data_IF_981015633031
#
_entry.id   IF_981015633031
#
_cell.length_a   1.000
_cell.length_b   1.000
_cell.length_c   1.000
_cell.angle_alpha   90.00
_cell.angle_beta   90.00
_cell.angle_gamma   90.00
#
_symmetry.space_group_name_H-M   'P 1'
#
loop_
_entity.id
_entity.type
_entity.pdbx_description
1 polymer ?
#
# COMPACT_ATOMS: atom_id res chain seq x y z
N UNK A 1 -7.78 -6.84 -8.38
CA UNK A 1 -6.68 -6.02 -7.73
C UNK A 1 -7.10 -4.39 -7.96
N UNK A 2 -6.56 -3.15 -6.80
CA UNK A 2 -7.23 -2.31 -6.86
C UNK A 2 -5.99 -1.78 -7.60
N UNK A 3 -6.31 -0.15 -8.33
CA UNK A 3 -5.54 0.74 -9.13
C UNK A 3 -5.30 1.80 -8.25
N UNK A 4 -4.06 2.37 -8.27
CA UNK A 4 -3.91 3.80 -8.14
C UNK A 4 -4.81 4.30 -9.47
N UNK A 5 -4.98 4.18 -10.36
CA UNK A 5 -5.42 5.14 -11.84
C UNK A 5 -7.11 5.11 -11.59
N UNK A 6 -7.56 6.19 -10.88
CA UNK A 6 -9.21 6.40 -10.58
C UNK A 6 -9.89 6.71 -12.06
N UNK A 7 -11.06 5.67 -12.05
CA UNK A 7 -11.54 5.38 -13.18
C UNK A 7 -12.46 7.03 -13.65
N UNK A 8 -12.93 7.66 -14.86
CA UNK A 8 -13.74 8.73 -14.52
C UNK A 8 -15.08 8.05 -14.09
N UNK A 9 -15.43 7.37 -14.27
CA UNK A 9 -16.97 6.68 -13.26
C UNK A 9 -16.45 6.67 -12.23
N UNK A 10 -15.62 6.10 -11.31
CA UNK A 10 -15.43 5.97 -9.90
C UNK A 10 -15.32 7.48 -9.23
N UNK A 11 -14.65 8.79 -9.89
CA UNK A 11 -14.27 9.55 -9.90
C UNK A 11 -15.79 10.65 -9.68
N UNK A 12 -16.34 10.48 -10.47
CA UNK A 12 -17.48 11.54 -10.92
C UNK A 12 -18.68 10.85 -9.70
N UNK A 13 -18.87 9.76 -9.81
CA UNK A 13 -19.90 8.98 -8.96
C UNK A 13 -20.01 9.26 -7.17
N UNK A 14 -18.57 9.15 -6.92
CA UNK A 14 -17.75 9.71 -5.59
C UNK A 14 -17.71 11.04 -5.24
N UNK A 15 -17.92 12.17 -6.50
CA UNK A 15 -17.53 13.14 -5.91
C UNK A 15 -16.59 13.57 -5.89
N UNK A 16 -15.46 13.01 -6.86
CA UNK A 16 -14.11 13.18 -6.55
C UNK A 16 -13.40 14.83 -7.63
N UNK A 17 -14.65 15.21 -8.20
CA UNK A 17 -14.25 16.46 -8.65
C UNK A 17 -14.19 17.78 -7.69
N UNK A 18 -14.72 17.67 -6.55
CA UNK A 18 -14.90 18.67 -5.38
C UNK A 18 -13.54 18.75 -4.64
N UNK A 19 -12.47 17.61 -5.16
CA UNK A 19 -10.87 17.63 -5.10
C UNK A 19 -10.38 18.31 -5.69
N UNK A 20 -10.75 18.53 -7.50
CA UNK A 20 -9.85 18.72 -8.71
C UNK A 20 -9.50 17.82 -9.67
N UNK A 21 -8.54 17.88 -10.02
CA UNK A 21 -7.85 16.96 -11.36
C UNK A 21 -7.91 15.67 -10.67
N UNK A 22 -8.57 14.54 -11.85
CA UNK A 22 -8.59 12.99 -11.72
C UNK A 22 -6.96 12.52 -11.16
N UNK A 23 -6.52 12.76 -12.38
CA UNK A 23 -4.89 12.29 -12.62
C UNK A 23 -4.00 13.04 -11.88
N UNK A 24 -4.10 14.06 -11.16
CA UNK A 24 -3.00 14.39 -10.14
C UNK A 24 -3.23 13.75 -8.87
N UNK A 25 -4.92 13.31 -8.61
CA UNK A 25 -5.25 13.04 -7.33
C UNK A 25 -4.69 11.49 -7.65
N UNK A 26 -4.85 10.75 -8.58
CA UNK A 26 -4.50 9.38 -8.65
C UNK A 26 -2.95 9.05 -8.93
N UNK A 27 -2.31 10.29 -9.21
CA UNK A 27 -0.59 9.89 -9.03
C UNK A 27 -0.07 9.79 -7.51
N UNK A 28 -1.11 10.65 -6.56
CA UNK A 28 -1.23 10.50 -5.21
C UNK A 28 -1.98 9.37 -4.48
N UNK A 29 -2.46 8.47 -4.78
CA UNK A 29 -3.19 7.40 -4.51
C UNK A 29 -3.01 5.80 -4.27
N UNK A 30 -1.60 6.44 -4.53
CA UNK A 30 -0.78 4.47 -4.54
C UNK A 30 -0.85 3.81 -3.11
N UNK A 31 -0.96 4.66 -2.05
CA UNK A 31 -0.83 4.17 -0.49
C UNK A 31 -2.41 4.08 -0.35
N UNK A 32 -3.35 4.71 -0.63
CA UNK A 32 -5.02 4.49 -0.30
C UNK A 32 -5.13 3.17 -1.54
N UNK A 33 -4.56 3.34 -2.31
CA UNK A 33 -5.21 1.87 -3.51
C UNK A 33 -4.61 0.81 -2.94
N UNK A 34 -3.44 0.72 -2.18
CA UNK A 34 -2.81 -0.31 -1.12
C UNK A 34 -3.65 -0.19 -0.03
N UNK A 35 -4.34 0.41 0.69
CA UNK A 35 -5.11 0.31 1.90
C UNK A 35 -6.08 -0.15 1.48
N UNK A 36 -6.51 0.00 0.40
CA UNK A 36 -7.74 -0.60 -0.13
C UNK A 36 -7.91 -2.21 -0.10
N UNK A 37 -6.80 -2.54 -0.91
CA UNK A 37 -6.50 -4.12 -1.19
C UNK A 37 -6.26 -4.83 0.03
N UNK A 38 -5.56 -4.17 1.42
CA UNK A 38 -5.96 -4.35 2.52
C UNK A 38 -7.01 -4.71 3.15
N UNK A 39 -8.14 -3.74 2.95
CA UNK A 39 -8.99 -3.62 3.80
C UNK A 39 -10.05 -4.65 3.10
N UNK A 40 -9.78 -4.97 2.00
CA UNK A 40 -10.55 -6.05 1.53
C UNK A 40 -9.86 -7.61 1.40
N UNK A 41 -8.92 -8.23 1.60
CA UNK A 41 -8.26 -9.20 1.96
C UNK A 41 -8.57 -9.67 3.67
N UNK A 42 -8.93 -8.42 4.22
CA UNK A 42 -9.15 -8.59 5.87
C UNK A 42 -11.03 -9.14 6.04
N UNK A 43 -11.73 -8.77 4.91
CA UNK A 43 -13.26 -8.63 4.82
C UNK A 43 -13.64 -7.37 5.21
N UNK A 44 -12.89 -6.36 5.06
CA UNK A 44 -13.81 -5.09 5.56
C UNK A 44 -14.51 -4.41 4.78
N UNK A 45 -15.53 -3.87 5.13
CA UNK A 45 -15.77 -2.82 4.51
C UNK A 45 -14.78 -1.91 3.31
N UNK A 46 -14.60 -1.84 2.02
CA UNK A 46 -13.38 -0.85 1.57
C UNK A 46 -14.16 0.18 0.86
N UNK A 47 -13.95 1.23 1.50
CA UNK A 47 -14.32 2.59 0.25
C UNK A 47 -13.73 2.42 -0.98
N UNK A 48 -14.39 2.73 -1.91
CA UNK A 48 -13.32 3.09 -3.05
C UNK A 48 -12.04 4.34 -2.74
N UNK A 49 -11.02 4.08 -3.38
CA UNK A 49 -9.91 5.21 -3.78
C UNK A 49 -10.21 6.53 -3.57
N UNK A 50 -11.40 6.32 -4.29
CA UNK A 50 -11.84 8.38 -4.69
C UNK A 50 -12.77 8.54 -2.70
N UNK A 51 -12.72 7.93 -2.31
CA UNK A 51 -13.82 7.83 -1.14
C UNK A 51 -12.45 7.67 0.01
N UNK A 52 -11.34 7.16 0.11
CA UNK A 52 -10.57 6.83 0.91
C UNK A 52 -9.29 8.23 0.41
N UNK A 53 -9.47 8.88 -0.74
CA UNK A 53 -9.09 10.25 -1.00
C UNK A 53 -9.85 11.40 0.09
N UNK A 54 -11.00 11.41 -0.22
CA UNK A 54 -11.60 12.46 0.61
C UNK A 54 -11.44 12.19 2.14
N UNK A 55 -11.34 10.84 2.47
CA UNK A 55 -11.09 10.93 3.77
C UNK A 55 -9.73 11.38 4.07
N UNK A 56 -8.73 11.09 3.09
CA UNK A 56 -7.46 11.58 3.36
C UNK A 56 -7.00 13.18 3.80
N UNK A 57 -7.48 13.84 2.53
CA UNK A 57 -7.93 15.27 2.64
C UNK A 57 -8.65 15.69 4.29
N UNK A 58 -9.66 15.26 4.58
CA UNK A 58 -10.40 15.51 5.72
C UNK A 58 -9.35 15.24 7.44
N UNK A 59 -8.49 14.18 6.95
CA UNK A 59 -7.62 14.01 8.15
C UNK A 59 -6.21 14.26 7.75
N UNK A 60 -5.75 15.35 7.12
CA UNK A 60 -4.34 15.98 6.65
C UNK A 60 -3.50 14.68 6.67
N UNK A 61 -3.70 13.67 6.12
CA UNK A 61 -3.49 12.63 5.58
C UNK A 61 -2.04 12.62 4.07
N UNK A 62 -2.86 13.34 3.28
CA UNK A 62 -2.02 13.85 2.01
C UNK A 62 -0.99 15.00 2.31
N UNK A 63 -0.06 14.50 1.44
CA UNK A 63 0.96 16.04 0.87
C UNK A 63 1.33 15.71 0.08
N UNK A 64 1.95 16.76 -0.82
CA UNK A 64 2.01 16.70 -2.25
C UNK A 64 3.10 15.23 -2.93
N UNK A 65 3.64 15.12 -1.97
CA UNK A 65 4.75 13.81 -2.25
C UNK A 65 3.83 12.73 -1.93
N UNK A 66 2.52 12.58 -1.48
CA UNK A 66 1.78 11.13 -1.54
C UNK A 66 1.15 11.36 0.52
N UNK A 67 0.86 10.05 0.44
CA UNK A 67 -0.12 9.87 1.67
C UNK A 67 1.22 9.38 2.78
N UNK A 68 1.05 10.25 3.91
CA UNK A 68 1.66 10.17 5.35
C UNK A 68 1.63 8.45 5.65
N UNK A 69 2.86 8.02 5.95
CA UNK A 69 2.38 6.30 6.59
C UNK A 69 1.73 6.38 7.75
N UNK A 70 1.94 7.59 8.95
CA UNK A 70 1.33 7.46 10.13
C UNK A 70 -0.51 7.78 9.92
N UNK A 71 -0.74 8.58 8.72
CA UNK A 71 -1.87 8.63 8.74
C UNK A 71 -2.78 7.33 7.87
N UNK A 72 -2.61 6.88 7.22
CA UNK A 72 -2.63 5.65 6.48
C UNK A 72 -3.00 4.33 7.30
N UNK A 73 -2.22 4.23 8.45
CA UNK A 73 -1.79 3.26 9.36
C UNK A 73 -3.43 3.87 10.11
N UNK A 74 -4.01 5.40 10.52
CA UNK A 74 -4.80 5.85 11.27
C UNK A 74 -5.86 5.75 10.64
N UNK A 75 -6.11 5.81 9.13
CA UNK A 75 -7.16 5.72 8.48
C UNK A 75 -7.20 4.04 8.38
N UNK A 76 -6.60 3.00 8.43
CA UNK A 76 -6.63 1.94 8.43
C UNK A 76 -7.55 1.05 10.16
N UNK A 77 -7.23 1.78 11.10
CA UNK A 77 -7.67 1.22 12.29
C UNK A 77 -9.21 1.84 12.18
N UNK A 78 -9.02 3.03 12.03
CA UNK A 78 -10.73 3.42 11.95
C UNK A 78 -11.37 2.83 10.96
N UNK A 79 -10.61 2.46 9.80
CA UNK A 79 -11.65 1.19 8.87
C UNK A 79 -11.58 -0.36 10.11
N UNK A 80 -10.90 -0.45 10.82
CA UNK A 80 -11.60 -1.67 11.37
C UNK A 80 -10.04 -2.31 11.61
N UNK A 81 -9.01 -2.60 11.18
CA UNK A 81 -8.11 -3.11 11.36
C UNK A 81 -6.79 -2.17 11.92
N UNK A 82 -6.61 -2.92 13.16
CA UNK A 82 -5.29 -2.07 14.40
C UNK A 82 -4.36 -2.10 13.29
N UNK A 83 -3.24 -1.08 13.29
CA UNK A 83 -2.16 -0.59 12.52
C UNK A 83 -1.62 0.48 12.52
N UNK A 84 0.25 0.29 12.41
CA UNK A 84 1.41 1.11 13.26
C UNK A 84 1.83 1.35 11.76
N UNK A 85 2.42 2.37 11.97
CA UNK A 85 3.51 2.85 10.85
C UNK A 85 5.16 2.71 11.59
N UNK A 86 6.11 1.75 11.18
CA UNK A 86 6.92 1.80 11.91
C UNK A 86 7.96 1.29 11.47
N UNK A 87 9.32 1.35 11.87
CA UNK A 87 10.45 1.02 11.03
C UNK A 87 10.97 -0.50 11.09
N UNK A 88 11.03 -1.14 9.65
CA UNK A 88 11.04 -2.39 9.74
C UNK A 88 12.50 -3.03 8.83
N UNK A 89 13.22 -2.96 9.47
CA UNK A 89 14.43 -3.37 8.75
C UNK A 89 14.39 -4.90 7.73
N UNK A 90 15.35 -4.94 6.66
CA UNK A 90 15.07 -5.62 5.46
C UNK A 90 15.17 -6.80 6.31
N UNK A 91 15.67 -7.34 7.50
CA UNK A 91 15.70 -8.56 8.12
C UNK A 91 15.00 -9.04 8.68
N UNK A 92 13.89 -7.88 8.87
CA UNK A 92 12.85 -8.43 9.82
C UNK A 92 11.22 -8.23 9.00
N UNK A 93 11.57 -8.47 7.88
CA UNK A 93 10.63 -8.11 6.59
C UNK A 93 9.79 -9.40 6.26
N UNK A 94 10.46 -11.12 6.25
CA UNK A 94 9.95 -11.74 6.29
C UNK A 94 9.31 -12.29 7.71
N UNK A 95 9.60 -12.20 8.81
CA UNK A 95 9.00 -12.16 9.94
C UNK A 95 7.51 -11.87 10.62
N UNK A 96 7.73 -10.75 9.68
CA UNK A 96 6.33 -9.51 9.45
C UNK A 96 5.62 -10.18 8.85
N UNK A 97 6.09 -11.18 7.40
CA UNK A 97 5.35 -11.30 6.84
C UNK A 97 4.20 -12.84 6.79
N UNK A 98 4.64 -13.70 7.71
CA UNK A 98 4.74 -14.63 8.37
C UNK A 98 3.16 -14.13 9.50
N UNK A 99 2.85 -13.34 9.95
CA UNK A 99 1.67 -12.55 10.45
C UNK A 99 1.23 -12.34 9.78
N UNK A 100 0.79 -11.26 8.42
CA UNK A 100 0.27 -10.44 7.99
C UNK A 100 0.84 -9.51 6.91
N UNK A 101 -0.02 -9.13 6.05
CA UNK A 101 0.41 -8.58 4.57
C UNK A 101 1.39 -7.05 4.95
N UNK A 102 2.54 -6.16 4.86
CA UNK A 102 2.51 -5.15 4.36
C UNK A 102 2.82 -3.62 3.70
N UNK A 103 1.63 -2.76 4.15
CA UNK A 103 2.34 -1.67 3.04
C UNK A 103 3.74 -1.23 3.25
N UNK A 104 4.75 -1.45 2.12
CA UNK A 104 5.93 -0.85 2.19
C UNK A 104 6.31 0.13 1.18
N UNK A 105 7.25 1.40 1.87
CA UNK A 105 7.54 2.15 1.04
C UNK A 105 9.05 1.52 0.44
N UNK A 106 8.69 1.84 -1.11
CA UNK A 106 10.05 1.58 -2.23
C UNK A 106 9.44 2.51 -3.66
N UNK A 107 10.79 2.07 -4.24
CA UNK A 107 10.92 3.20 -5.69
C UNK A 107 9.91 1.96 -6.43
N UNK A 108 9.15 2.63 -7.35
CA UNK A 108 8.65 1.65 -8.60
C UNK A 108 9.06 1.24 -9.47
N UNK A 109 8.52 0.09 -9.59
CA UNK A 109 9.53 -1.10 -10.28
C UNK A 109 10.79 -1.72 -9.70
N UNK A 110 11.24 -1.01 -8.65
CA UNK A 110 12.72 -1.58 -7.45
C UNK A 110 13.57 -1.34 -8.23
N UNK A 111 14.29 -0.35 -9.07
CA UNK A 111 15.57 0.14 -9.55
C UNK A 111 16.83 -0.31 -8.05
N UNK A 112 17.79 -0.50 -8.84
CA UNK A 112 18.99 -0.72 -7.89
C UNK A 112 20.15 0.44 -8.12
N UNK A 113 19.26 1.29 -8.22
CA UNK A 113 20.45 2.76 -9.09
C UNK A 113 20.39 3.41 -7.84
N UNK A 114 20.07 3.33 -6.56
CA UNK A 114 20.05 4.04 -5.64
C UNK A 114 19.05 4.71 -4.58
N UNK A 115 18.19 5.08 -5.75
CA UNK A 115 16.79 5.79 -6.00
C UNK A 115 15.90 4.84 -4.13
N UNK A 116 15.44 5.34 -3.35
CA UNK A 116 14.66 5.34 -2.14
C UNK A 116 13.26 6.10 -1.88
N UNK A 117 12.42 4.55 -1.75
CA UNK A 117 10.92 5.32 -1.82
C UNK A 117 10.09 6.18 -2.60
N UNK A 118 9.29 6.63 -2.57
CA UNK A 118 8.40 7.54 -3.55
C UNK A 118 6.94 6.54 -3.69
N UNK A 119 6.70 5.35 -3.24
CA UNK A 119 5.92 4.51 -3.89
C UNK A 119 5.64 3.73 -2.47
N UNK A 120 3.97 2.89 -2.99
CA UNK A 120 3.72 2.26 -1.77
C UNK A 120 3.02 1.09 -2.22
N UNK A 121 3.67 0.37 -2.12
CA UNK A 121 3.03 -1.86 -2.25
C UNK A 121 2.70 -2.69 -1.19
N UNK A 122 2.09 -3.70 -1.30
CA UNK A 122 1.79 -4.36 -0.36
C UNK A 122 2.75 -5.50 -0.85
N UNK A 123 3.50 -6.07 0.00
CA UNK A 123 4.16 -7.29 0.46
C UNK A 123 2.82 -8.19 1.26
N UNK A 124 2.65 -9.84 0.72
CA UNK A 124 1.56 -10.44 0.84
C UNK A 124 2.11 -11.67 1.44
N UNK A 125 3.43 -12.11 1.33
CA UNK A 125 3.99 -13.34 1.74
C UNK A 125 5.19 -13.22 0.59
N UNK A 126 5.94 -14.60 0.54
CA UNK A 126 7.14 -14.80 0.13
C UNK A 126 7.56 -16.40 0.23
N UNK A 127 8.78 -17.10 -0.53
CA UNK A 127 9.24 -18.36 -0.96
C UNK A 127 10.47 -18.11 -0.54
N UNK A 128 10.73 -18.87 0.64
CA UNK A 128 11.65 -19.55 1.11
C UNK A 128 12.60 -19.77 -0.09
N UNK A 129 14.17 -19.39 -0.05
CA UNK A 129 15.32 -19.62 -0.74
C UNK A 129 16.75 -19.15 -0.43
N UNK A 130 17.81 -19.15 -0.94
CA UNK A 130 19.03 -18.53 -0.93
C UNK A 130 18.73 -16.83 -1.37
N UNK A 131 17.68 -16.16 -1.63
CA UNK A 131 17.55 -15.30 -2.19
C UNK A 131 15.67 -15.39 -2.44
N UNK A 132 14.91 -14.91 -1.07
CA UNK A 132 13.64 -15.10 -1.07
C UNK A 132 12.97 -14.27 -1.75
N UNK A 133 11.84 -15.04 -2.98
CA UNK A 133 11.07 -14.25 -3.77
C UNK A 133 9.84 -13.77 -2.68
N UNK A 134 9.60 -12.46 -2.77
CA UNK A 134 9.01 -11.80 -2.23
C UNK A 134 7.75 -11.55 -3.54
N UNK A 135 5.96 -11.79 -2.67
CA UNK A 135 5.04 -11.83 -3.56
C UNK A 135 4.35 -10.30 -3.14
N UNK A 136 4.21 -9.68 -4.10
CA UNK A 136 3.91 -7.80 -3.47
C UNK A 136 2.33 -7.70 -4.47
N UNK A 137 2.03 -6.38 -4.14
CA UNK A 137 0.71 -6.10 -4.86
C UNK A 137 0.97 -4.76 -5.35
N UNK A 138 1.25 -4.04 -6.57
CA UNK A 138 1.42 -2.64 -6.75
C UNK A 138 0.47 -1.93 -7.58
N UNK A 139 -0.64 -0.88 -6.50
CA UNK A 139 -1.49 -0.73 -7.40
C UNK A 139 -0.96 0.26 -8.68
N UNK A 140 0.36 0.72 -9.15
CA UNK A 140 0.23 1.05 -10.57
C UNK A 140 0.24 0.18 -11.48
N UNK A 141 0.24 0.83 -12.79
CA UNK A 141 0.14 0.36 -14.55
C UNK A 141 1.00 -1.16 -14.60
N UNK A 142 2.49 -0.69 -13.90
CA UNK A 142 3.49 -1.79 -13.88
C UNK A 142 3.06 -2.98 -12.94
N UNK A 143 2.63 -2.75 -12.34
CA UNK A 143 1.97 -3.82 -10.98
C UNK A 143 0.98 -4.54 -11.71
N UNK A 144 0.20 -4.53 -12.57
CA UNK A 144 -0.76 -5.43 -13.38
C UNK A 144 -0.28 -6.18 -13.67
N UNK A 145 0.95 -6.17 -14.02
CA UNK A 145 1.72 -7.52 -14.76
C UNK A 145 2.53 -7.96 -14.25
N UNK A 146 3.11 -7.60 -12.84
CA UNK A 146 4.21 -7.70 -11.91
C UNK A 146 3.72 -7.87 -10.52
N UNK A 147 4.48 -9.23 -9.81
CA UNK A 147 3.69 -9.86 -8.65
C UNK A 147 4.77 -10.47 -8.02
N UNK A 148 5.83 -10.10 -8.56
CA UNK A 148 7.30 -11.10 -7.37
C UNK A 148 8.28 -10.36 -7.56
N UNK A 149 9.34 -10.33 -6.75
CA UNK A 149 10.35 -9.35 -6.89
C UNK A 149 11.58 -10.74 -5.83
N UNK A 150 12.88 -10.61 -6.59
CA UNK A 150 13.56 -11.43 -5.46
C UNK A 150 13.87 -10.17 -4.40
N UNK A 151 14.17 -10.79 -2.96
CA UNK A 151 14.12 -9.82 -2.04
C UNK A 151 15.49 -8.78 -1.84
N UNK A 152 16.57 -9.23 -2.40
CA UNK A 152 17.98 -8.74 -2.99
C UNK A 152 17.72 -7.56 -3.46
N UNK A 153 16.48 -7.75 -4.23
CA UNK A 153 16.38 -6.06 -5.14
C UNK A 153 15.48 -5.32 -4.64
N UNK A 154 14.33 -6.00 -4.39
CA UNK A 154 13.25 -5.10 -3.18
C UNK A 154 14.07 -4.90 -2.10
N UNK A 155 15.47 -4.79 -1.59
CA UNK A 155 16.08 -4.27 -0.73
C UNK A 155 16.93 -3.05 -1.10
N UNK A 156 17.50 -2.34 -2.65
CA UNK A 156 17.53 -1.87 -3.30
C UNK A 156 17.02 -0.67 -2.75
N UNK A 157 15.44 -0.46 -3.57
CA UNK A 157 14.40 0.60 -3.20
C UNK A 157 14.07 0.44 -1.77
N UNK A 158 13.82 -0.43 -1.07
CA UNK A 158 13.14 -0.04 0.43
C UNK A 158 13.41 1.05 0.79
N UNK A 159 12.91 1.67 1.89
CA UNK A 159 12.87 2.31 2.94
C UNK A 159 13.65 2.15 4.34
N UNK A 160 13.37 1.12 4.66
CA UNK A 160 13.50 0.54 6.04
C UNK A 160 11.76 0.81 6.63
N UNK A 161 11.00 1.43 6.26
CA UNK A 161 9.67 2.19 6.84
C UNK A 161 8.62 1.11 6.23
N UNK A 162 7.83 0.79 7.21
CA UNK A 162 6.30 -0.36 6.36
C UNK A 162 5.60 0.33 7.17
N UNK A 163 4.14 -0.16 6.80
CA UNK A 163 2.76 -0.13 7.70
C UNK A 163 2.60 -2.06 8.00
N UNK A 164 1.99 -1.97 9.26
CA UNK A 164 2.15 -3.32 9.83
C UNK A 164 0.36 -3.30 10.38
N UNK A 165 -0.11 -4.31 9.99
CA UNK A 165 -1.60 -4.15 10.37
C UNK A 165 -1.37 -5.64 11.34
N UNK A 166 -2.81 -6.04 12.06
CA UNK A 166 -2.86 -7.05 13.33
C UNK A 166 -2.73 -8.35 12.09
N UNK A 167 -2.53 -9.25 12.84
CA UNK A 167 -2.39 -10.97 12.13
C UNK A 167 -3.78 -10.85 11.44
N UNK A 168 -4.00 -11.53 10.51
CA UNK A 168 -5.30 -12.25 10.05
C UNK A 168 -5.52 -13.26 10.88
N UNK A 169 -6.65 -13.02 11.42
CA UNK A 169 -7.24 -14.00 12.01
C UNK A 169 -7.84 -15.05 11.13
N UNK A 170 -7.48 -16.00 10.96
CA UNK A 170 -7.83 -17.38 10.32
C UNK A 170 -8.83 -17.75 11.21
N UNK A 171 -10.23 -17.63 11.32
CA UNK A 171 -11.25 -17.97 11.87
C UNK A 171 -10.91 -18.88 11.80
N UNK A 172 -10.82 -19.52 13.69
CA UNK A 172 -11.56 -21.11 13.64
C UNK A 172 -12.35 -21.25 13.67
N UNK A 173 -12.39 -22.32 12.57
CA UNK A 173 -13.34 -23.62 11.63
C UNK A 173 -13.57 -24.27 12.56
#
# INVERSE_FOLDING_TARGET
>A
MCRQLITPAEWDHHGGWALGDRIEWSNRACGLASLRMVLLAYGCEAPTVTELLKLAVKHEVLTPRGALHAGIANLATELGIHSQAEAVPVEGLLGRLDDAPLIVSVTEQFPEDGRKGGHLVILRGYESGPDPTIHFRDPSAWGQENDQVPLSRLSHSYTGRAITFAPLNNGDS
#
